data_IF_037747893205
#
_entry.id   IF_037747893205
#
_cell.length_a   1.000
_cell.length_b   1.000
_cell.length_c   1.000
_cell.angle_alpha   90.00
_cell.angle_beta   90.00
_cell.angle_gamma   90.00
#
_symmetry.space_group_name_H-M   'P 1'
#
loop_
_entity.id
_entity.type
_entity.pdbx_description
1 polymer ?
#
# COMPACT_ATOMS: atom_id res chain seq x y z
N UNK A 1 3.87 -18.21 -17.36
CA UNK A 1 5.36 -17.24 -17.27
C UNK A 1 4.18 -15.79 -17.05
N UNK A 2 4.16 -15.42 -16.55
CA UNK A 2 3.08 -13.68 -15.48
C UNK A 2 3.57 -13.31 -17.15
N UNK A 3 1.90 -12.75 -17.74
CA UNK A 3 2.21 -11.71 -18.60
C UNK A 3 2.72 -10.74 -18.06
N UNK A 4 4.24 -10.10 -18.94
CA UNK A 4 4.84 -9.04 -18.26
C UNK A 4 4.15 -7.32 -18.57
N UNK A 5 3.14 -7.55 -17.85
CA UNK A 5 2.22 -6.59 -17.90
C UNK A 5 2.65 -5.17 -16.92
N UNK A 6 3.45 -4.46 -17.66
CA UNK A 6 3.85 -3.48 -17.15
C UNK A 6 2.56 -2.59 -16.64
N UNK A 7 1.71 -2.52 -17.53
CA UNK A 7 0.74 -1.63 -17.09
C UNK A 7 -0.30 -1.84 -15.61
N UNK A 8 -0.76 -3.28 -15.46
CA UNK A 8 -0.68 -3.96 -13.88
C UNK A 8 0.06 -3.20 -12.80
N UNK A 9 1.16 -3.52 -13.22
CA UNK A 9 2.81 -3.39 -12.15
C UNK A 9 2.14 -1.88 -12.13
N UNK A 10 1.89 -1.02 -12.72
CA UNK A 10 1.65 0.41 -12.58
C UNK A 10 0.49 0.94 -12.35
N UNK A 11 -0.30 0.65 -12.61
CA UNK A 11 -1.64 0.24 -11.98
C UNK A 11 -1.68 0.03 -10.06
N UNK A 12 -1.02 -1.00 -9.75
CA UNK A 12 -0.92 -1.58 -8.37
C UNK A 12 0.01 -0.26 -7.53
N UNK A 13 0.99 0.34 -8.04
CA UNK A 13 1.65 1.18 -7.67
C UNK A 13 1.08 2.35 -7.37
N UNK A 14 -0.32 3.15 -8.26
CA UNK A 14 -0.50 4.02 -8.13
C UNK A 14 -1.76 3.82 -7.28
N UNK A 15 -2.05 3.04 -6.58
CA UNK A 15 -3.17 1.95 -5.98
C UNK A 15 -2.30 2.32 -4.53
N UNK A 16 -1.00 2.29 -4.29
CA UNK A 16 -0.32 2.09 -3.06
C UNK A 16 -1.15 3.37 -1.99
N UNK A 17 -0.61 4.45 -2.88
CA UNK A 17 -1.01 5.99 -2.00
C UNK A 17 -2.73 5.79 -1.36
N UNK A 18 -3.62 5.28 -2.04
CA UNK A 18 -4.82 5.22 -1.89
C UNK A 18 -4.76 4.59 -0.44
N UNK A 19 -4.11 3.31 -0.13
CA UNK A 19 -4.14 2.53 0.57
C UNK A 19 -3.47 3.08 1.80
N UNK A 20 -2.08 3.91 1.52
CA UNK A 20 -1.82 4.20 2.84
C UNK A 20 -2.58 5.58 3.54
N UNK A 21 -2.91 6.81 2.77
CA UNK A 21 -3.87 7.21 2.96
C UNK A 21 -5.20 6.78 3.92
N UNK A 22 -5.71 5.63 3.51
CA UNK A 22 -6.67 4.44 4.24
C UNK A 22 -6.21 4.59 5.11
N UNK A 23 -5.53 3.98 5.42
CA UNK A 23 -4.33 3.09 6.99
C UNK A 23 -4.30 4.22 7.51
N UNK A 24 -3.84 5.43 7.46
CA UNK A 24 -3.64 7.05 8.10
C UNK A 24 -5.20 7.10 8.63
N UNK A 25 -6.18 7.10 7.81
CA UNK A 25 -7.38 7.57 8.20
C UNK A 25 -8.03 6.67 9.30
N UNK A 26 -7.58 5.08 8.92
CA UNK A 26 -8.53 4.14 9.69
C UNK A 26 -7.98 4.08 11.28
N UNK A 27 -6.57 4.53 11.21
CA UNK A 27 -5.67 4.40 12.32
C UNK A 27 -6.34 5.88 13.33
N UNK A 28 -6.47 6.75 12.61
CA UNK A 28 -7.05 7.84 13.38
C UNK A 28 -8.70 8.34 13.89
N UNK A 29 -9.21 7.24 13.19
CA UNK A 29 -10.23 7.19 13.71
C UNK A 29 -10.72 6.21 15.09
N UNK A 30 -10.08 4.70 14.68
CA UNK A 30 -9.60 3.96 15.96
C UNK A 30 -9.15 4.79 17.45
N UNK A 31 -8.12 5.78 17.16
CA UNK A 31 -7.56 6.34 18.32
C UNK A 31 -8.65 7.26 18.82
N UNK A 32 -9.54 8.18 17.88
CA UNK A 32 -10.19 8.64 18.43
C UNK A 32 -11.31 7.66 19.67
N UNK A 33 -11.95 7.20 18.97
CA UNK A 33 -13.09 5.82 19.55
C UNK A 33 -12.60 5.43 20.70
N UNK A 34 -11.23 4.98 20.81
CA UNK A 34 -10.66 4.69 22.12
C UNK A 34 -10.19 5.49 23.05
N UNK A 35 -9.88 7.04 22.93
CA UNK A 35 -10.19 8.04 23.79
C UNK A 35 -11.13 8.23 23.97
N UNK A 36 -12.75 8.47 23.32
CA UNK A 36 -13.75 8.71 23.85
C UNK A 36 -14.44 7.50 24.35
N UNK A 37 -14.05 6.08 24.44
CA UNK A 37 -14.76 5.06 25.18
C UNK A 37 -13.57 4.08 25.51
N UNK A 38 -13.04 4.21 26.80
CA UNK A 38 -12.04 3.29 26.85
C UNK A 38 -11.89 1.69 27.19
N UNK A 39 -13.66 1.73 27.19
CA UNK A 39 -14.02 -0.37 26.90
C UNK A 39 -14.03 -0.12 25.51
N UNK A 40 -13.50 0.05 24.43
CA UNK A 40 -13.28 -0.20 23.25
C UNK A 40 -11.93 -0.49 22.64
N UNK A 41 -11.11 -0.03 23.84
CA UNK A 41 -9.67 -0.58 23.63
C UNK A 41 -8.90 -1.87 23.21
N UNK A 42 -9.41 -2.72 23.58
CA UNK A 42 -8.67 -3.85 23.40
C UNK A 42 -9.49 -4.08 21.59
N UNK A 43 -10.45 -4.45 21.21
CA UNK A 43 -10.98 -4.50 20.28
C UNK A 43 -10.23 -3.34 19.21
N UNK A 44 -10.31 -1.95 19.75
CA UNK A 44 -9.72 -1.22 18.89
C UNK A 44 -8.26 -1.46 18.49
N UNK A 45 -7.49 -2.34 19.34
CA UNK A 45 -6.13 -2.66 19.20
C UNK A 45 -6.20 -4.23 18.32
N UNK A 46 -7.42 -5.07 18.23
CA UNK A 46 -7.11 -6.15 16.67
C UNK A 46 -7.60 -5.32 15.97
N UNK A 47 -8.35 -4.12 15.57
CA UNK A 47 -8.24 -3.20 14.28
C UNK A 47 -6.95 -2.26 14.01
N UNK A 48 -6.19 -2.47 14.84
CA UNK A 48 -5.39 -1.77 14.48
C UNK A 48 -4.13 -3.10 14.03
N UNK A 49 -4.18 -4.15 14.48
CA UNK A 49 -3.42 -4.97 13.97
C UNK A 49 -3.72 -5.49 12.30
N UNK A 50 -5.54 -5.61 11.95
CA UNK A 50 -5.44 -5.55 11.04
C UNK A 50 -5.48 -4.52 10.02
N UNK A 51 -5.90 -3.16 10.22
CA UNK A 51 -4.98 -2.57 9.35
C UNK A 51 -3.29 -2.36 9.04
N UNK A 52 -2.79 -2.43 10.06
CA UNK A 52 -0.95 -2.90 9.43
C UNK A 52 -1.28 -3.85 8.99
N UNK A 53 -1.81 -4.90 9.05
CA UNK A 53 -1.42 -6.35 8.38
C UNK A 53 -1.88 -6.04 7.05
N UNK A 54 -2.65 -5.32 6.40
CA UNK A 54 -3.24 -4.80 5.12
C UNK A 54 -2.18 -3.83 4.57
N UNK A 55 -1.39 -2.77 5.28
CA UNK A 55 -1.00 -2.06 4.74
C UNK A 55 0.21 -2.81 3.90
N UNK A 56 0.84 -3.61 5.16
CA UNK A 56 2.28 -4.82 4.62
C UNK A 56 1.97 -5.91 3.38
N UNK A 57 0.14 -6.12 3.20
CA UNK A 57 0.10 -6.74 2.07
C UNK A 57 0.67 -5.58 0.76
N UNK A 58 0.12 -4.44 0.85
CA UNK A 58 -0.19 -3.61 -0.31
C UNK A 58 1.56 -3.29 -0.24
N UNK A 59 2.40 -2.99 0.73
CA UNK A 59 3.41 -2.28 0.20
C UNK A 59 4.36 -3.94 -0.72
N UNK A 60 3.96 -5.01 -0.24
CA UNK A 60 4.61 -6.21 -0.82
C UNK A 60 3.83 -6.30 -2.24
N UNK A 61 2.69 -6.37 -2.52
CA UNK A 61 1.93 -5.91 -3.33
C UNK A 61 3.13 -4.99 -4.82
N UNK A 62 2.95 -3.76 -4.01
CA UNK A 62 4.36 -2.84 -4.59
C UNK A 62 5.47 -3.08 -4.98
N UNK A 63 6.19 -3.69 -4.12
CA UNK A 63 7.73 -4.54 -3.80
C UNK A 63 7.71 -5.46 -5.29
N UNK A 64 6.49 -6.40 -5.45
CA UNK A 64 6.31 -7.59 -6.48
C UNK A 64 6.24 -6.86 -8.03
N UNK A 65 5.20 -5.84 -7.95
CA UNK A 65 5.35 -4.75 -8.80
C UNK A 65 6.88 -3.75 -9.52
N UNK A 66 7.35 -3.25 -8.37
CA UNK A 66 8.80 -3.15 -8.83
C UNK A 66 9.48 -3.96 -9.38
N UNK A 67 9.35 -5.34 -8.51
CA UNK A 67 10.14 -5.89 -9.25
C UNK A 67 10.14 -6.08 -10.76
N UNK A 68 8.67 -6.64 -11.29
CA UNK A 68 8.52 -7.13 -12.56
C UNK A 68 8.48 -5.65 -13.52
N UNK A 69 8.61 -4.24 -13.24
CA UNK A 69 8.93 -3.54 -13.78
C UNK A 69 10.09 -3.10 -14.42
N UNK A 70 11.26 -4.05 -13.53
CA UNK A 70 12.42 -3.75 -12.93
C UNK A 70 13.37 -4.71 -13.89
N UNK A 71 12.91 -5.87 -13.92
CA UNK A 71 12.94 -6.74 -15.12
C UNK A 71 12.70 -6.67 -16.42
N UNK A 72 11.93 -5.55 -16.63
CA UNK A 72 11.04 -5.24 -18.61
C UNK A 72 11.85 -4.28 -18.30
N UNK A 73 12.40 -2.99 -17.62
CA UNK A 73 13.10 -1.83 -18.50
C UNK A 73 13.98 -1.44 -17.84
N UNK A 74 14.77 -2.54 -16.82
CA UNK A 74 16.56 -2.22 -16.81
C UNK A 74 16.65 -1.49 -15.70
N UNK A 75 15.58 -0.56 -15.21
CA UNK A 75 15.64 0.81 -14.99
C UNK A 75 14.97 0.45 -13.16
N UNK A 76 15.61 0.96 -12.60
CA UNK A 76 14.82 1.19 -10.65
C UNK A 76 13.98 2.30 -10.46
N UNK A 77 12.59 2.44 -10.26
CA UNK A 77 11.95 3.40 -10.23
C UNK A 77 10.47 3.77 -10.31
N UNK A 78 10.04 4.45 -9.57
CA UNK A 78 8.46 5.15 -10.59
C UNK A 78 8.11 4.98 -12.05
N UNK A 79 8.08 4.31 -12.22
CA UNK A 79 7.79 3.71 -13.79
C UNK A 79 7.28 5.07 -14.64
N UNK A 80 6.36 5.86 -13.78
CA UNK A 80 5.86 7.21 -14.55
C UNK A 80 6.85 8.59 -14.63
N UNK A 81 7.88 8.11 -13.46
CA UNK A 81 9.24 9.08 -13.67
C UNK A 81 10.14 8.46 -14.49
N UNK A 82 10.23 7.54 -14.82
CA UNK A 82 11.22 6.71 -15.79
C UNK A 82 10.56 6.60 -17.53
N UNK A 83 9.13 6.97 -17.31
CA UNK A 83 8.46 7.26 -18.83
C UNK A 83 8.82 8.78 -19.57
N UNK A 84 8.67 9.46 -18.52
CA UNK A 84 9.21 11.15 -18.77
C UNK A 84 10.83 11.36 -19.09
N UNK A 85 11.34 10.82 -18.77
CA UNK A 85 12.85 10.66 -19.26
C UNK A 85 13.06 10.37 -20.41
N UNK A 86 12.36 9.62 -21.52
CA UNK A 86 12.69 9.29 -22.88
C UNK A 86 11.80 10.67 -23.86
#
# INVERSE_FOLDING_TARGET
>A
MVERDTDLANAVWDSDDDVDDLYDGVCHQIFLDMGENPKVIEASTHFLWVAHDLERIADRATNIAERVISMVTGETGRYKALKERE
#
